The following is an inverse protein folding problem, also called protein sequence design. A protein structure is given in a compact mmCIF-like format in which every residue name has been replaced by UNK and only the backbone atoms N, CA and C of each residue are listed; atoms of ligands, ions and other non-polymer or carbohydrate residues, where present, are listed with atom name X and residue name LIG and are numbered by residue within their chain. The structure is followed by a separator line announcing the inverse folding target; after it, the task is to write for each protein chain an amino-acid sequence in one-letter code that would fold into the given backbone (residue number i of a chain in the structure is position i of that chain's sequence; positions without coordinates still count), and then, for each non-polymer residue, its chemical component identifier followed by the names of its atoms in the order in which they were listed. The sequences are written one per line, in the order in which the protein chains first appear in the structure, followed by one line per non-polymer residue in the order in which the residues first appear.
data_IF_000302711045
#
_entry.id   IF_000302711045
#
_cell.length_a   1.000
_cell.length_b   1.000
_cell.length_c   1.000
_cell.angle_alpha   90.00
_cell.angle_beta   90.00
_cell.angle_gamma   90.00
#
_symmetry.space_group_name_H-M   'P 1'
#
loop_
_entity.id
_entity.type
_entity.pdbx_description
1 polymer ?
#
# COMPACT_ATOMS: atom_id res chain seq x y z
N UNK A 1 -4.90 39.94 -15.33
CA UNK A 1 -5.30 39.01 -14.48
C UNK A 1 -4.11 38.32 -13.57
N UNK A 2 -3.55 38.95 -12.69
CA UNK A 2 -2.77 38.73 -11.99
C UNK A 2 -3.30 37.41 -11.04
N UNK A 3 -2.17 36.20 -11.53
CA UNK A 3 -2.61 34.94 -10.69
C UNK A 3 -1.59 35.06 -9.67
N UNK A 4 -2.28 35.33 -8.46
CA UNK A 4 -2.38 34.91 -7.02
C UNK A 4 -1.66 33.96 -6.67
N UNK A 5 -0.45 33.61 -7.03
CA UNK A 5 0.55 33.00 -5.95
C UNK A 5 0.24 32.92 -5.36
N UNK A 6 -0.63 32.42 -4.57
CA UNK A 6 -0.95 31.83 -2.79
C UNK A 6 0.47 30.80 -2.79
N UNK A 7 1.50 31.11 -1.81
CA UNK A 7 2.32 30.03 -1.60
C UNK A 7 2.10 29.02 -0.84
N UNK A 8 2.66 27.77 -1.49
CA UNK A 8 2.24 26.33 -0.60
C UNK A 8 2.29 26.98 1.04
N UNK A 9 1.69 26.61 1.90
CA UNK A 9 1.33 26.93 3.29
C UNK A 9 1.84 25.68 3.90
N UNK A 10 3.08 25.77 4.88
CA UNK A 10 3.79 24.77 4.81
C UNK A 10 3.24 23.17 5.35
N UNK A 11 1.43 23.03 5.86
CA UNK A 11 0.74 22.07 6.09
C UNK A 11 0.73 21.74 4.79
N UNK A 12 0.89 22.25 3.66
CA UNK A 12 0.27 21.37 2.62
C UNK A 12 1.53 20.99 2.33
N UNK A 13 2.46 21.12 2.20
CA UNK A 13 3.87 20.29 2.29
C UNK A 13 4.21 19.34 2.81
N UNK A 14 3.35 19.11 4.79
CA UNK A 14 3.72 18.49 5.42
C UNK A 14 2.41 17.10 4.99
N UNK A 15 1.89 17.58 4.27
CA UNK A 15 0.46 16.67 4.06
C UNK A 15 0.71 15.75 2.76
N UNK A 16 1.55 16.52 1.78
CA UNK A 16 1.77 16.03 0.46
C UNK A 16 3.00 15.03 0.92
N UNK A 17 3.66 15.75 1.88
CA UNK A 17 4.85 14.74 2.55
C UNK A 17 4.49 12.89 2.80
N UNK A 18 3.54 13.55 3.92
CA UNK A 18 2.57 12.08 4.13
C UNK A 18 1.83 11.64 3.50
N UNK A 19 1.36 12.26 2.65
CA UNK A 19 1.07 10.99 1.51
C UNK A 19 1.94 9.87 1.28
N UNK A 20 3.25 10.66 -0.02
CA UNK A 20 3.87 9.69 -0.43
C UNK A 20 4.93 8.72 0.81
N UNK A 21 4.78 9.13 2.22
CA UNK A 21 5.28 7.73 3.73
C UNK A 21 4.64 6.95 3.47
N UNK A 22 3.20 7.22 3.56
CA UNK A 22 2.39 6.36 3.32
C UNK A 22 2.03 5.38 2.43
N UNK A 23 2.08 5.85 1.12
CA UNK A 23 2.25 5.33 -0.02
C UNK A 23 3.52 4.52 -0.58
N UNK A 24 4.91 5.08 0.20
CA UNK A 24 6.10 3.97 0.32
C UNK A 24 5.79 2.89 1.47
N UNK A 25 5.13 3.16 2.38
CA UNK A 25 4.86 1.89 3.33
C UNK A 25 4.22 0.97 2.90
N UNK A 26 2.91 1.49 1.76
CA UNK A 26 2.60 0.22 1.31
C UNK A 26 3.56 -0.59 0.13
N UNK A 27 4.25 0.07 -0.19
CA UNK A 27 5.67 -0.45 -1.34
C UNK A 27 5.97 -1.66 -0.56
N UNK A 28 6.42 -1.11 0.62
CA UNK A 28 7.36 -1.87 1.33
C UNK A 28 6.65 -3.35 2.26
N UNK A 29 5.11 -2.93 2.37
CA UNK A 29 4.71 -4.18 2.63
C UNK A 29 4.27 -5.46 1.57
N UNK A 30 3.75 -4.77 0.40
CA UNK A 30 3.82 -5.36 -0.82
C UNK A 30 5.01 -6.15 -0.99
N UNK A 31 6.07 -5.80 -0.75
CA UNK A 31 7.28 -6.66 -1.15
C UNK A 31 7.72 -7.66 0.09
N UNK A 32 7.38 -7.39 1.20
CA UNK A 32 7.36 -8.39 2.21
C UNK A 32 6.09 -9.49 1.96
N UNK A 33 4.77 -9.02 1.52
CA UNK A 33 4.28 -10.14 1.52
C UNK A 33 4.24 -10.84 -0.35
N UNK A 34 4.94 -10.59 -0.95
CA UNK A 34 5.49 -11.18 -2.18
C UNK A 34 6.74 -12.16 -1.63
N UNK A 35 7.41 -11.49 -0.91
CA UNK A 35 8.72 -12.57 -0.02
C UNK A 35 7.99 -13.49 0.38
N UNK A 36 7.20 -13.15 1.23
CA UNK A 36 6.18 -14.48 1.84
C UNK A 36 5.51 -15.61 1.47
N UNK A 37 4.87 -14.86 0.11
CA UNK A 37 4.56 -15.73 -0.78
C UNK A 37 5.30 -16.77 -1.36
N UNK A 38 6.35 -16.29 -1.90
CA UNK A 38 7.61 -17.27 -2.88
C UNK A 38 8.01 -18.01 -1.94
N UNK A 39 8.30 -17.66 -0.83
CA UNK A 39 8.48 -18.47 0.11
C UNK A 39 7.92 -19.54 0.33
N UNK A 40 6.31 -19.48 0.62
CA UNK A 40 5.21 -20.71 0.76
C UNK A 40 5.38 -21.23 -0.29
N UNK A 41 5.31 -20.65 -1.64
CA UNK A 41 5.23 -21.64 -3.05
C UNK A 41 6.52 -22.47 -2.81
N UNK A 42 7.67 -21.60 -2.43
CA UNK A 42 9.08 -22.64 -2.51
C UNK A 42 8.78 -23.96 -1.42
N UNK A 43 8.26 -24.06 -0.28
CA UNK A 43 8.07 -24.67 0.46
C UNK A 43 7.00 -26.18 0.43
N UNK A 44 5.99 -25.44 -0.66
CA UNK A 44 4.77 -26.50 -1.01
C UNK A 44 5.26 -26.98 -2.06
N UNK A 45 6.31 -26.72 -2.72
CA UNK A 45 6.77 -27.59 -4.33
C UNK A 45 7.49 -28.12 -3.56
N UNK A 46 8.69 -28.37 -2.78
CA UNK A 46 9.16 -29.27 -2.11
C UNK A 46 8.21 -30.51 -1.30
N UNK A 47 7.38 -30.01 -0.55
CA UNK A 47 5.93 -31.12 0.32
C UNK A 47 5.32 -31.73 -1.28
N UNK A 48 5.67 -31.18 -2.21
CA UNK A 48 4.73 -32.08 -3.54
C UNK A 48 5.64 -32.66 -3.66
N UNK A 49 7.06 -33.11 -3.39
CA UNK A 49 7.75 -33.89 -4.14
C UNK A 49 8.26 -33.61 -5.64
N UNK A 50 7.88 -32.27 -6.38
CA UNK A 50 8.35 -32.14 -7.49
C UNK A 50 9.91 -31.73 -7.60
N UNK A 51 9.94 -31.93 -9.13
CA UNK A 51 11.31 -31.77 -9.95
C UNK A 51 12.41 -30.52 -8.96
N UNK A 52 13.32 -30.42 -8.95
CA UNK A 52 14.47 -29.43 -8.40
C UNK A 52 14.72 -28.33 -10.06
N UNK A 53 14.54 -29.14 -11.04
CA UNK A 53 14.88 -28.43 -12.34
C UNK A 53 13.87 -26.88 -12.38
N UNK A 54 12.43 -27.77 -12.22
CA UNK A 54 11.29 -26.61 -12.50
C UNK A 54 11.24 -25.31 -10.94
N UNK A 55 11.81 -25.88 -10.28
CA UNK A 55 11.76 -25.05 -9.40
C UNK A 55 12.18 -23.35 -9.08
N UNK A 56 13.62 -23.21 -10.13
CA UNK A 56 13.79 -22.00 -10.41
C UNK A 56 12.56 -21.21 -11.17
N UNK A 57 12.04 -21.89 -12.51
CA UNK A 57 10.78 -21.56 -13.51
C UNK A 57 9.66 -20.80 -12.54
N UNK A 58 9.36 -21.50 -11.57
CA UNK A 58 7.90 -21.23 -10.55
C UNK A 58 8.53 -20.11 -9.68
N UNK A 59 10.07 -20.54 -9.06
CA UNK A 59 9.87 -19.25 -8.23
C UNK A 59 10.18 -17.46 -9.50
N UNK A 60 10.59 -17.66 -10.67
CA UNK A 60 10.68 -16.69 -10.99
C UNK A 60 9.15 -16.50 -12.23
N UNK A 61 8.58 -17.32 -12.14
CA UNK A 61 6.77 -16.74 -12.66
C UNK A 61 5.78 -16.40 -11.49
N UNK A 62 6.53 -16.76 -9.90
CA UNK A 62 5.64 -16.30 -8.71
C UNK A 62 5.95 -14.84 -8.63
N UNK A 63 7.32 -14.60 -8.82
CA UNK A 63 7.66 -13.50 -8.91
C UNK A 63 7.26 -12.38 -9.95
N UNK A 64 7.49 -12.66 -10.98
CA UNK A 64 7.12 -11.99 -12.51
C UNK A 64 5.55 -11.71 -11.94
N UNK A 65 4.61 -12.62 -12.13
CA UNK A 65 2.50 -12.39 -11.48
C UNK A 65 2.91 -11.85 -10.89
N UNK A 66 3.46 -12.20 -9.14
CA UNK A 66 3.19 -11.41 -8.12
C UNK A 66 3.79 -9.71 -8.15
N UNK A 67 4.90 -9.62 -8.77
CA UNK A 67 5.63 -8.61 -8.81
C UNK A 67 4.46 -7.56 -10.08
N UNK A 68 4.17 -8.22 -10.73
CA UNK A 68 3.25 -7.12 -11.66
C UNK A 68 1.62 -6.74 -10.95
N UNK A 69 1.17 -7.97 -10.35
CA UNK A 69 0.18 -7.58 -9.12
C UNK A 69 0.48 -6.24 -8.46
N UNK A 70 1.30 -6.89 -7.49
CA UNK A 70 1.89 -5.38 -6.59
C UNK A 70 2.14 -4.32 -6.99
N UNK A 71 2.94 -4.31 -8.46
CA UNK A 71 3.16 -2.82 -9.22
C UNK A 71 1.61 -1.96 -9.53
N UNK A 72 1.27 -2.99 -10.09
CA UNK A 72 -0.13 -2.42 -10.87
C UNK A 72 -0.89 -1.44 -9.56
N UNK A 73 -0.92 -2.58 -8.03
CA UNK A 73 -1.50 -1.89 -7.05
C UNK A 73 -0.82 -0.76 -6.23
N UNK A 74 0.62 -0.75 -6.00
CA UNK A 74 1.18 0.67 -5.92
C UNK A 74 1.25 1.45 -6.47
N UNK A 75 0.78 1.62 -7.78
CA UNK A 75 0.59 2.72 -8.98
C UNK A 75 -0.62 2.91 -8.97
N UNK A 76 -1.59 2.21 -8.90
CA UNK A 76 -3.04 2.77 -8.56
C UNK A 76 -3.02 3.36 -6.79
N UNK A 77 -2.29 2.74 -6.31
CA UNK A 77 -2.62 3.52 -4.55
C UNK A 77 -2.20 5.24 -4.74
N UNK A 78 -0.42 5.47 -5.45
CA UNK A 78 -0.13 6.91 -5.81
C UNK A 78 -1.36 7.53 -6.30
N UNK A 79 -2.03 7.50 -7.62
CA UNK A 79 -3.06 7.80 -7.76
C UNK A 79 -4.46 7.82 -7.08
N UNK A 80 -4.62 7.05 -5.86
CA UNK A 80 -6.05 7.25 -5.00
C UNK A 80 -5.40 8.37 -4.16
N UNK A 81 -4.31 8.01 -3.91
CA UNK A 81 -4.02 9.07 -2.10
C UNK A 81 -4.18 10.56 -3.17
N UNK A 82 -3.31 10.87 -4.22
CA UNK A 82 -2.98 11.71 -5.08
C UNK A 82 -4.81 12.95 -5.28
N UNK A 83 -5.84 11.95 -5.77
CA UNK A 83 -6.72 12.21 -6.40
C UNK A 83 -7.56 12.68 -5.14
N UNK A 84 -7.28 12.45 -3.73
CA UNK A 84 -7.59 12.68 -2.42
C UNK A 84 -7.71 14.15 -1.63
N UNK A 85 -6.70 14.50 -2.81
CA UNK A 85 -6.12 15.72 -2.09
C UNK A 85 -7.08 17.07 -3.03
N UNK A 86 -6.94 17.05 -4.43
CA UNK A 86 -7.20 17.31 -5.12
C UNK A 86 -8.47 18.14 -5.44
N UNK A 87 -9.47 17.28 -4.26
CA UNK A 87 -10.79 17.89 -4.73
C UNK A 87 -11.13 18.75 -3.66
N UNK A 88 -11.55 20.31 -4.49
CA UNK A 88 -11.43 21.35 -4.15
C UNK A 88 -12.70 21.56 -3.27
N UNK A 89 -12.36 21.79 -1.66
CA UNK A 89 -13.68 22.09 -1.03
C UNK A 89 -13.53 23.35 -1.41
N UNK A 90 -15.45 23.64 -2.11
CA UNK A 90 -16.05 24.91 -2.23
C UNK A 90 -16.00 25.08 -0.51
N UNK A 91 -14.82 25.76 -0.32
CA UNK A 91 -15.00 27.17 1.02
C UNK A 91 -16.25 28.15 0.33
N UNK A 92 -17.17 27.97 1.62
CA UNK A 92 -18.06 29.32 0.89
C UNK A 92 -17.40 29.87 1.82
N UNK A 93 -16.76 31.68 1.63
CA UNK A 93 -16.37 32.67 1.89
C UNK A 93 -17.03 32.86 3.35
N UNK A 94 -16.64 32.87 4.36
CA UNK A 94 -16.92 33.22 5.91
C UNK A 94 -15.65 33.89 6.83
N UNK A 95 -16.04 34.34 7.66
CA UNK A 95 -14.88 35.57 8.17
C UNK A 95 -14.22 34.20 9.16
N UNK A 96 -14.53 33.11 9.56
CA UNK A 96 -14.15 32.70 10.72
C UNK A 96 -12.81 31.31 9.96
N UNK A 97 -12.67 31.67 8.81
CA UNK A 97 -11.39 31.01 8.03
C UNK A 97 -10.19 30.13 8.64
N UNK A 98 -9.78 30.29 9.87
CA UNK A 98 -8.90 29.77 10.35
C UNK A 98 -9.20 28.03 11.13
N UNK A 99 -10.16 28.56 11.56
CA UNK A 99 -11.10 27.73 12.51
C UNK A 99 -11.60 26.19 11.69
N UNK A 100 -12.84 26.92 10.31
CA UNK A 100 -13.13 25.74 9.53
C UNK A 100 -11.81 25.40 8.41
N UNK A 101 -10.45 26.16 8.41
CA UNK A 101 -9.41 25.13 7.61
C UNK A 101 -8.46 24.83 8.42
N UNK A 102 -8.40 24.44 9.73
CA UNK A 102 -8.07 23.66 10.57
C UNK A 102 -8.92 22.24 10.48
N UNK A 103 -10.00 22.33 11.14
CA UNK A 103 -11.36 21.15 10.76
C UNK A 103 -11.78 20.64 9.82
N UNK A 104 -10.92 21.29 8.60
CA UNK A 104 -10.75 20.59 7.11
C UNK A 104 -10.02 19.83 7.12
N UNK A 105 -8.83 20.09 7.17
CA UNK A 105 -6.97 19.61 7.52
C UNK A 105 -7.59 18.10 8.25
N UNK A 106 -8.19 18.51 9.49
CA UNK A 106 -8.22 17.02 10.54
C UNK A 106 -9.09 16.36 9.89
N UNK A 107 -10.00 16.74 9.04
CA UNK A 107 -11.33 15.82 8.60
C UNK A 107 -10.10 15.01 7.28
N UNK A 108 -9.70 15.76 6.25
CA UNK A 108 -8.74 15.05 5.02
C UNK A 108 -7.58 14.02 6.04
N UNK A 109 -6.96 14.42 6.93
CA UNK A 109 -6.44 13.41 7.51
C UNK A 109 -6.94 12.37 8.38
N UNK A 110 -7.93 12.41 8.81
CA UNK A 110 -8.75 10.92 9.31
C UNK A 110 -9.23 10.12 8.05
N UNK A 111 -9.39 10.87 6.90
CA UNK A 111 -10.15 9.93 5.63
C UNK A 111 -8.46 9.39 5.23
N UNK A 112 -7.62 10.26 5.11
CA UNK A 112 -6.58 9.63 4.46
C UNK A 112 -6.13 8.51 5.67
N UNK A 113 -5.97 8.73 6.64
CA UNK A 113 -5.20 7.27 7.95
C UNK A 113 -6.74 5.94 7.57
N UNK A 114 -7.62 6.47 7.11
CA UNK A 114 -8.57 5.15 7.21
C UNK A 114 -8.58 4.39 5.69
N UNK A 115 -8.36 5.56 5.03
CA UNK A 115 -7.92 4.68 3.62
C UNK A 115 -6.47 3.88 3.44
N UNK A 116 -5.49 4.28 4.25
CA UNK A 116 -4.30 3.45 4.31
C UNK A 116 -4.28 2.50 4.68
N UNK A 117 -5.77 2.69 6.40
CA UNK A 117 -5.74 1.30 7.11
C UNK A 117 -6.34 0.61 6.19
N UNK A 118 -7.49 0.70 5.57
CA UNK A 118 -7.69 -0.31 4.38
C UNK A 118 -7.17 -0.40 3.14
N UNK A 119 -6.21 0.06 2.60
CA UNK A 119 -5.20 -0.16 1.24
C UNK A 119 -4.48 -0.90 1.88
N UNK A 120 -3.88 -1.25 3.27
CA UNK A 120 -2.80 -1.42 3.30
C UNK A 120 -3.25 -2.79 4.00
N UNK A 121 -4.23 -3.11 4.78
CA UNK A 121 -4.95 -4.46 4.94
C UNK A 121 -4.68 -5.61 4.07
N UNK A 122 -4.72 -4.72 2.78
CA UNK A 122 -4.89 -6.13 1.76
C UNK A 122 -3.59 -6.71 1.33
N UNK A 123 -2.49 -6.19 1.05
CA UNK A 123 -0.86 -7.12 1.42
C UNK A 123 -1.06 -7.37 2.90
N UNK A 124 -1.26 -7.12 3.80
CA UNK A 124 -1.13 -7.42 4.97
C UNK A 124 -1.94 -8.80 5.48
N UNK A 125 -3.07 -8.68 5.15
CA UNK A 125 -4.04 -9.51 4.86
C UNK A 125 -2.95 -11.42 4.06
N UNK A 126 -2.78 -10.86 2.86
CA UNK A 126 -2.04 -11.89 2.08
C UNK A 126 -0.76 -12.15 2.67
N UNK A 127 0.20 -10.96 3.79
CA UNK A 127 1.47 -12.04 4.48
C UNK A 127 1.14 -12.57 4.95
N UNK A 128 0.12 -12.42 6.20
CA UNK A 128 -0.52 -13.39 6.96
C UNK A 128 -0.95 -14.42 6.98
N UNK A 129 -1.67 -14.89 5.88
CA UNK A 129 -2.10 -15.93 5.39
C UNK A 129 -1.06 -16.54 4.85
N UNK A 130 -0.16 -16.20 4.17
CA UNK A 130 1.02 -16.82 3.36
C UNK A 130 1.86 -17.56 4.71
N UNK A 131 2.27 -16.46 5.76
CA UNK A 131 2.99 -16.90 6.77
C UNK A 131 1.99 -18.40 7.76
N UNK A 132 0.60 -17.98 7.19
CA UNK A 132 -0.42 -19.07 8.43
C UNK A 132 0.10 -20.47 7.59
N UNK A 133 0.01 -20.39 6.39
CA UNK A 133 -0.11 -21.48 5.21
C UNK A 133 1.46 -22.22 5.59
N UNK A 134 2.66 -21.08 5.86
CA UNK A 134 4.05 -21.62 5.66
C UNK A 134 4.07 -22.66 7.18
N UNK A 135 3.66 -22.20 8.03
CA UNK A 135 3.35 -22.64 9.39
C UNK A 135 3.19 -24.46 9.02
N UNK A 136 1.73 -24.28 8.52
CA UNK A 136 1.58 -25.66 8.53
C UNK A 136 1.96 -26.11 7.35
N UNK A 137 2.65 -25.93 6.65
CA UNK A 137 3.46 -26.60 5.40
C UNK A 137 4.51 -27.24 6.27
N UNK A 138 5.17 -26.28 6.75
CA UNK A 138 6.45 -26.50 7.34
C UNK A 138 6.01 -27.66 8.39
N UNK A 139 5.15 -27.86 9.26
CA UNK A 139 4.68 -28.78 10.58
C UNK A 139 4.43 -30.34 9.65
N UNK A 140 3.81 -30.23 8.30
CA UNK A 140 3.72 -31.52 8.24
C UNK A 140 4.90 -32.20 7.38
N UNK A 141 5.72 -31.08 6.32
CA UNK A 141 7.00 -31.45 5.93
C UNK A 141 8.25 -31.99 7.14
N UNK A 142 8.26 -31.83 8.20
CA UNK A 142 8.79 -32.20 9.09
C UNK A 142 8.51 -33.45 10.09
N UNK A 143 7.21 -33.97 10.00
CA UNK A 143 6.45 -34.96 10.79
C UNK A 143 6.67 -36.14 9.60
#
# INVERSE_FOLDING_TARGET
MKTLVTSPTLNHILLYGLIYILWFVNIVVCVAALAQVRSLVSVLWIAAGNDVYSFGLINSICLLVGGIVAFTFVMFLEGYYRASFERPVQATASPDQSSIRQKLTNWKLDILLRRFAMTTAIPLGVLIVAWVALEIALRILVR
#
